data_IF_774304805783
#
_entry.id   IF_774304805783
#
_cell.length_a   1.000
_cell.length_b   1.000
_cell.length_c   1.000
_cell.angle_alpha   90.00
_cell.angle_beta   90.00
_cell.angle_gamma   90.00
#
_symmetry.space_group_name_H-M   'P 1'
#
loop_
_entity.id
_entity.type
_entity.pdbx_description
1 polymer ?
#
# COMPACT_ATOMS: atom_id res chain seq x y z
N UNK A 1 -14.74 25.53 -9.14
CA UNK A 1 -13.32 25.34 -8.53
C UNK A 1 -12.52 24.35 -9.09
N UNK A 2 -11.55 24.68 -10.29
CA UNK A 2 -10.88 23.26 -11.12
C UNK A 2 -10.09 22.79 -10.30
N UNK A 3 -10.59 21.56 -10.55
CA UNK A 3 -9.53 20.56 -9.15
C UNK A 3 -8.24 20.52 -10.73
N UNK A 4 -7.26 20.49 -10.13
CA UNK A 4 -5.87 20.36 -10.50
C UNK A 4 -5.58 18.75 -9.97
N UNK A 5 -4.83 18.33 -11.51
CA UNK A 5 -4.75 16.99 -11.41
C UNK A 5 -3.43 16.28 -10.19
N UNK A 6 -3.73 15.18 -9.45
CA UNK A 6 -2.93 14.96 -8.27
C UNK A 6 -2.98 13.36 -8.38
N UNK A 7 -1.27 12.72 -8.38
CA UNK A 7 -0.98 11.72 -8.85
C UNK A 7 -0.30 11.72 -7.03
N UNK A 8 -0.22 10.23 -6.68
CA UNK A 8 0.34 9.85 -5.57
C UNK A 8 0.67 8.05 -5.79
N UNK A 9 2.26 8.20 -6.02
CA UNK A 9 2.95 6.97 -5.63
C UNK A 9 3.43 6.65 -4.34
N UNK A 10 3.08 5.24 -4.27
CA UNK A 10 4.17 4.69 -3.19
C UNK A 10 4.48 3.71 -3.92
N UNK A 11 5.93 3.28 -3.43
CA UNK A 11 6.56 2.42 -3.42
C UNK A 11 7.21 1.72 -2.06
N UNK A 12 7.01 0.07 -2.29
CA UNK A 12 8.16 -0.50 -1.53
C UNK A 12 9.12 -0.36 -2.38
N UNK A 13 10.09 0.91 -1.68
CA UNK A 13 11.51 1.19 -1.75
C UNK A 13 12.06 0.26 -1.25
N UNK A 14 12.69 -1.08 -1.51
CA UNK A 14 13.81 -1.55 -1.89
C UNK A 14 14.57 -0.45 -2.58
N UNK A 15 15.72 -0.20 -2.11
CA UNK A 15 16.96 0.48 -2.95
C UNK A 15 16.60 -0.25 -4.36
N UNK A 16 16.60 0.87 -5.58
CA UNK A 16 16.87 1.25 -6.72
C UNK A 16 18.37 0.12 -7.05
N UNK A 17 17.93 -1.25 -7.31
CA UNK A 17 18.91 -2.41 -7.84
C UNK A 17 19.00 -2.65 -8.83
N UNK A 18 19.93 -1.44 -9.92
CA UNK A 18 20.27 -2.30 -11.55
C UNK A 18 20.17 -3.43 -11.35
N UNK A 19 19.48 -4.56 -11.80
CA UNK A 19 19.11 -5.97 -12.30
C UNK A 19 19.41 -6.40 -13.60
N UNK A 20 20.02 -6.22 -14.33
CA UNK A 20 20.00 -7.16 -15.85
C UNK A 20 19.06 -8.72 -15.62
N UNK A 21 17.88 -8.70 -15.73
CA UNK A 21 17.62 -10.14 -15.44
C UNK A 21 18.24 -10.88 -16.73
N UNK A 22 18.89 -11.69 -16.68
CA UNK A 22 18.95 -12.72 -17.85
C UNK A 22 18.09 -13.78 -17.17
N UNK A 23 17.01 -14.01 -18.29
CA UNK A 23 16.09 -15.18 -18.20
C UNK A 23 16.39 -16.44 -18.54
N UNK A 24 17.20 -17.76 -17.62
CA UNK A 24 17.21 -19.06 -17.99
C UNK A 24 16.34 -19.82 -17.42
N UNK A 25 15.50 -20.54 -18.06
CA UNK A 25 14.60 -21.66 -17.64
C UNK A 25 14.68 -22.88 -17.02
N UNK A 26 16.34 -23.14 -17.33
CA UNK A 26 16.34 -24.60 -16.87
C UNK A 26 17.31 -25.11 -15.74
N UNK A 27 17.92 -23.82 -14.70
CA UNK A 27 18.85 -24.27 -14.17
C UNK A 27 18.35 -24.26 -12.81
N UNK A 28 17.77 -23.59 -12.36
CA UNK A 28 17.44 -22.56 -10.90
C UNK A 28 16.19 -23.32 -10.41
N UNK A 29 15.55 -24.38 -10.46
CA UNK A 29 14.65 -25.35 -9.44
C UNK A 29 15.72 -26.43 -8.49
N UNK A 30 15.93 -25.07 -7.41
CA UNK A 30 17.31 -25.52 -5.64
C UNK A 30 16.23 -26.07 -4.93
N UNK A 31 16.50 -27.15 -4.21
CA UNK A 31 15.39 -27.89 -3.01
C UNK A 31 15.26 -26.91 -2.04
N UNK A 32 13.58 -26.78 -2.17
CA UNK A 32 12.80 -26.32 -1.04
C UNK A 32 13.36 -26.23 0.18
N UNK A 33 14.06 -26.21 0.71
CA UNK A 33 14.56 -26.43 2.34
C UNK A 33 14.58 -25.09 3.38
N UNK A 34 14.87 -24.10 1.96
CA UNK A 34 14.68 -22.42 2.70
C UNK A 34 14.57 -21.47 2.14
N UNK A 35 12.91 -21.26 2.07
CA UNK A 35 12.00 -20.23 1.50
C UNK A 35 12.38 -18.68 2.81
N UNK A 36 12.91 -17.96 2.28
CA UNK A 36 13.13 -16.83 2.90
C UNK A 36 11.90 -16.42 3.19
N UNK A 37 11.34 -15.98 4.50
CA UNK A 37 10.80 -14.72 4.91
C UNK A 37 10.98 -14.15 3.67
N UNK A 38 10.04 -13.19 3.31
CA UNK A 38 9.91 -12.19 2.49
C UNK A 38 10.68 -11.14 3.17
N UNK A 39 11.96 -10.49 2.17
CA UNK A 39 12.43 -9.61 3.52
C UNK A 39 12.52 -8.36 2.45
N UNK A 40 12.14 -7.38 3.39
CA UNK A 40 11.91 -5.75 3.23
C UNK A 40 12.73 -5.59 1.99
N UNK A 41 13.44 -6.15 1.94
CA UNK A 41 14.42 -5.94 0.51
C UNK A 41 14.40 -6.12 -0.71
N UNK A 42 13.21 -7.24 -0.99
CA UNK A 42 12.86 -8.36 -2.09
C UNK A 42 11.88 -7.76 -2.95
N UNK A 43 10.91 -6.74 -2.92
CA UNK A 43 10.12 -6.72 -3.87
C UNK A 43 9.95 -5.17 -4.22
N UNK A 44 9.80 -5.08 -5.87
CA UNK A 44 9.89 -3.84 -6.70
C UNK A 44 8.16 -3.59 -6.72
N UNK A 45 7.46 -3.05 -5.96
CA UNK A 45 6.30 -2.35 -6.18
C UNK A 45 5.75 -1.25 -6.27
N UNK A 46 5.03 -0.92 -7.35
CA UNK A 46 5.12 0.83 -7.11
C UNK A 46 3.11 0.33 -7.21
N UNK A 47 2.21 1.37 -6.41
CA UNK A 47 1.04 1.55 -6.34
C UNK A 47 0.92 2.87 -6.40
N UNK A 48 0.13 3.19 -7.14
CA UNK A 48 -0.53 4.80 -7.58
C UNK A 48 -1.70 4.75 -7.80
N UNK A 49 -2.23 6.72 -7.05
CA UNK A 49 -3.35 6.86 -7.05
C UNK A 49 -3.33 8.05 -8.19
N UNK A 50 -4.52 8.04 -8.81
CA UNK A 50 -4.44 9.57 -9.54
C UNK A 50 -6.03 10.39 -9.12
N UNK A 51 -5.80 11.42 -9.40
CA UNK A 51 -7.41 12.05 -9.37
C UNK A 51 -6.97 12.83 -10.58
N UNK A 52 -7.96 13.07 -11.56
CA UNK A 52 -7.82 14.19 -13.09
C UNK A 52 -8.70 15.26 -12.35
N UNK A 53 -8.39 16.23 -13.53
CA UNK A 53 -9.41 17.81 -13.56
C UNK A 53 -11.03 17.62 -13.66
N UNK A 54 -11.30 16.47 -13.73
CA UNK A 54 -12.76 15.89 -13.68
C UNK A 54 -13.30 15.18 -12.54
N UNK A 55 -12.40 15.40 -11.57
CA UNK A 55 -12.48 14.52 -10.19
C UNK A 55 -12.82 12.90 -10.41
N UNK A 56 -12.54 12.19 -11.34
CA UNK A 56 -12.12 10.87 -11.80
C UNK A 56 -11.04 10.66 -11.02
N UNK A 57 -11.38 9.06 -10.39
CA UNK A 57 -9.83 8.45 -9.32
C UNK A 57 -9.86 7.85 -10.07
N UNK A 58 -8.77 6.70 -9.98
CA UNK A 58 -7.94 5.88 -10.66
C UNK A 58 -6.76 5.03 -9.67
N UNK A 59 -7.03 4.26 -9.76
CA UNK A 59 -5.95 3.85 -8.84
C UNK A 59 -5.27 1.89 -9.56
N UNK A 60 -3.76 1.66 -9.69
CA UNK A 60 -3.66 0.93 -9.73
C UNK A 60 -2.42 0.52 -9.59
N UNK A 61 -2.04 -1.20 -9.43
CA UNK A 61 -0.69 -1.57 -8.89
C UNK A 61 0.18 -2.52 -10.09
N UNK A 62 1.67 -1.96 -10.16
CA UNK A 62 2.37 -3.35 -10.72
C UNK A 62 3.45 -3.56 -9.62
N UNK A 63 3.60 -4.62 -10.26
CA UNK A 63 4.73 -5.26 -9.37
C UNK A 63 5.67 -6.48 -9.38
N UNK A 64 7.13 -6.95 -9.49
CA UNK A 64 7.78 -8.03 -9.84
C UNK A 64 7.48 -9.36 -8.86
N UNK A 65 6.71 -8.63 -7.50
CA UNK A 65 6.49 -9.86 -6.19
C UNK A 65 7.74 -9.91 -5.62
N UNK A 66 7.70 -10.96 -4.60
CA UNK A 66 9.25 -11.48 -3.86
C UNK A 66 9.96 -11.92 -4.93
N UNK A 67 11.13 -12.00 -4.44
CA UNK A 67 12.52 -12.40 -5.14
C UNK A 67 12.37 -13.89 -4.80
N UNK A 68 12.53 -14.88 -5.49
CA UNK A 68 12.72 -16.28 -5.91
C UNK A 68 11.41 -16.55 -5.12
N UNK A 69 10.19 -15.97 -5.52
CA UNK A 69 8.83 -16.77 -5.55
C UNK A 69 8.43 -18.09 -6.21
N UNK A 70 7.59 -18.98 -5.83
CA UNK A 70 7.48 -20.07 -5.95
C UNK A 70 6.84 -19.34 -7.66
N UNK A 71 6.85 -20.07 -8.97
CA UNK A 71 6.30 -20.12 -9.97
C UNK A 71 4.82 -20.05 -9.81
N UNK A 72 3.91 -19.28 -10.56
CA UNK A 72 2.37 -18.92 -10.05
C UNK A 72 2.04 -18.19 -8.94
N UNK A 73 2.73 -18.03 -7.80
CA UNK A 73 2.87 -17.66 -6.41
C UNK A 73 1.93 -16.03 -7.15
N UNK A 74 0.71 -15.69 -6.93
CA UNK A 74 0.02 -13.99 -6.67
C UNK A 74 -0.10 -13.59 -5.48
N UNK A 75 -0.27 -12.65 -4.96
CA UNK A 75 -0.14 -12.04 -3.96
C UNK A 75 -1.04 -10.73 -3.87
N UNK A 76 -1.14 -9.75 -2.85
CA UNK A 76 -2.16 -8.54 -2.80
C UNK A 76 -2.09 -7.22 -4.09
N UNK A 77 -1.06 -7.36 -4.77
CA UNK A 77 -1.05 -6.57 -5.68
C UNK A 77 -1.60 -6.56 -7.10
N UNK A 78 -2.11 -7.92 -6.95
CA UNK A 78 -3.37 -7.61 -8.63
C UNK A 78 -4.76 -7.55 -8.31
N UNK A 79 -4.77 -7.80 -6.49
CA UNK A 79 -6.32 -8.57 -6.13
C UNK A 79 -6.49 -6.67 -5.65
N UNK A 80 -7.67 -6.88 -6.57
CA UNK A 80 -8.67 -5.54 -6.10
C UNK A 80 -9.27 -5.92 -4.74
N UNK A 81 -8.84 -4.37 -3.92
CA UNK A 81 -9.48 -4.10 -2.76
C UNK A 81 -8.15 -4.65 -1.57
N UNK A 82 -7.16 -5.58 -2.24
CA UNK A 82 -5.98 -5.48 -1.68
C UNK A 82 -4.90 -4.77 -1.84
N UNK A 83 -4.12 -4.75 -2.92
CA UNK A 83 -3.57 -3.98 -3.45
C UNK A 83 -3.94 -2.37 -3.47
N UNK A 84 -4.83 -2.49 -4.23
CA UNK A 84 -5.37 -0.85 -4.15
C UNK A 84 -7.04 -1.19 -4.67
N UNK A 85 -8.05 0.04 -4.38
CA UNK A 85 -9.18 0.02 -4.78
C UNK A 85 -9.66 1.34 -5.15
N UNK A 86 -10.64 1.43 -6.32
CA UNK A 86 -10.64 3.40 -6.33
C UNK A 86 -12.68 3.01 -6.43
N UNK A 87 -13.00 4.24 -5.84
CA UNK A 87 -14.41 4.32 -5.84
C UNK A 87 -14.85 5.39 -6.01
N UNK A 88 -15.18 5.93 -7.20
CA UNK A 88 -15.68 7.38 -7.63
C UNK A 88 -16.65 7.74 -6.81
N UNK A 89 -17.46 7.28 -5.85
CA UNK A 89 -18.00 8.50 -5.08
C UNK A 89 -17.44 8.81 -3.86
N UNK A 90 -16.42 7.95 -3.59
CA UNK A 90 -15.88 8.01 -2.23
C UNK A 90 -14.37 8.29 -2.13
N UNK A 91 -13.22 7.55 -2.58
CA UNK A 91 -12.38 7.62 -2.73
C UNK A 91 -11.17 6.98 -3.02
N UNK A 92 -9.71 6.77 -3.32
CA UNK A 92 -9.60 5.54 -3.68
C UNK A 92 -8.16 5.45 -2.80
N UNK A 93 -7.23 4.13 -2.58
CA UNK A 93 -6.45 3.26 -1.59
C UNK A 93 -5.40 2.52 -2.55
N UNK A 94 -4.17 2.80 -1.84
CA UNK A 94 -3.26 1.83 -2.59
C UNK A 94 -2.48 1.42 -1.14
N UNK A 95 -2.16 0.17 -1.38
CA UNK A 95 -0.87 -0.46 0.18
C UNK A 95 -0.03 -1.12 -1.02
N UNK A 96 0.90 -1.37 0.15
CA UNK A 96 2.25 -2.12 -0.04
C UNK A 96 2.97 -2.40 1.56
N UNK A 97 3.60 -3.47 1.09
CA UNK A 97 4.33 -4.66 2.15
C UNK A 97 4.42 -5.74 1.85
N UNK A 98 4.02 -6.38 3.19
CA UNK A 98 3.93 -8.13 3.19
C UNK A 98 2.92 -8.15 2.96
N UNK A 99 2.71 -8.29 0.99
CA UNK A 99 1.62 -8.59 0.21
C UNK A 99 0.76 -9.88 0.60
N UNK A 100 1.67 -11.13 1.20
CA UNK A 100 1.18 -12.40 1.81
C UNK A 100 0.22 -12.03 3.25
N UNK A 101 0.34 -11.31 3.10
CA UNK A 101 -0.20 -10.71 5.12
C UNK A 101 -1.69 -10.17 4.74
N UNK A 102 -1.07 -9.04 3.65
CA UNK A 102 -2.42 -7.76 3.52
C UNK A 102 -3.23 -8.62 2.82
N UNK A 103 -3.41 -9.19 1.88
CA UNK A 103 -3.74 -9.41 0.93
C UNK A 103 -5.21 -10.45 1.77
N UNK A 104 -4.92 -10.91 3.24
CA UNK A 104 -5.62 -11.96 3.67
C UNK A 104 -6.79 -10.84 4.65
N UNK A 105 -6.94 -9.37 4.37
CA UNK A 105 -7.51 -8.60 5.10
C UNK A 105 -8.00 -7.09 4.22
N UNK A 106 -7.75 -7.59 2.97
CA UNK A 106 -8.29 -6.22 1.82
C UNK A 106 -8.13 -5.02 2.23
N UNK A 107 -6.39 -4.40 2.75
CA UNK A 107 -6.82 -3.53 3.53
C UNK A 107 -7.26 -1.86 2.91
N UNK A 108 -6.87 -2.21 1.21
CA UNK A 108 -7.46 -0.74 0.84
C UNK A 108 -9.23 -1.34 0.44
N UNK A 109 -9.81 -2.10 0.38
CA UNK A 109 -11.11 -2.01 0.65
C UNK A 109 -11.46 -1.81 1.69
N UNK A 110 -11.12 -2.27 2.80
CA UNK A 110 -11.38 -1.96 4.30
C UNK A 110 -11.33 -0.47 4.71
N UNK A 111 -10.55 0.54 4.12
CA UNK A 111 -10.43 1.69 4.28
C UNK A 111 -11.58 2.51 3.59
N UNK A 112 -11.19 2.07 2.31
CA UNK A 112 -12.57 2.64 1.63
C UNK A 112 -13.92 2.40 2.29
N UNK A 113 -14.17 1.43 2.62
CA UNK A 113 -15.42 0.87 3.25
C UNK A 113 -15.88 1.53 4.64
N UNK A 114 -14.31 1.87 4.96
CA UNK A 114 -14.92 2.90 6.64
C UNK A 114 -15.19 4.60 5.73
N UNK A 115 -14.31 4.73 5.17
CA UNK A 115 -14.52 6.23 4.69
C UNK A 115 -16.19 6.54 3.91
N UNK A 116 -16.16 5.35 3.25
CA UNK A 116 -18.18 5.28 2.87
C UNK A 116 -18.64 5.64 3.90
N UNK A 117 -18.37 4.91 4.99
CA UNK A 117 -19.61 4.55 5.98
C UNK A 117 -19.23 6.38 6.92
N UNK A 118 -19.11 7.15 6.67
CA UNK A 118 -18.51 8.33 7.41
C UNK A 118 -17.69 8.41 8.16
N UNK A 119 -16.52 7.20 8.38
CA UNK A 119 -15.29 7.66 9.35
C UNK A 119 -14.55 8.60 8.75
N UNK A 120 -13.68 9.36 9.08
CA UNK A 120 -12.64 10.01 9.07
C UNK A 120 -11.28 9.88 8.14
N UNK A 121 -10.85 9.91 7.61
CA UNK A 121 -10.58 9.38 6.39
C UNK A 121 -8.68 9.04 7.26
N UNK A 122 -7.76 9.47 8.04
CA UNK A 122 -7.04 9.53 8.94
C UNK A 122 -7.25 8.44 9.63
N UNK A 123 -8.22 8.40 10.02
CA UNK A 123 -9.08 7.04 11.18
C UNK A 123 -9.30 5.48 10.24
N UNK A 124 -9.87 6.14 9.42
CA UNK A 124 -10.05 4.36 8.40
C UNK A 124 -9.09 4.12 7.70
N UNK A 125 -7.89 4.66 7.07
CA UNK A 125 -6.40 4.30 6.91
C UNK A 125 -6.14 3.62 7.94
N UNK A 126 -5.54 4.67 9.48
CA UNK A 126 -5.03 3.90 10.42
C UNK A 126 -5.66 2.06 10.35
N UNK A 127 -7.28 2.93 10.47
CA UNK A 127 -7.64 1.40 10.76
C UNK A 127 -7.27 0.16 10.41
N UNK A 128 -7.18 0.49 8.89
CA UNK A 128 -7.09 -0.87 7.81
C UNK A 128 -5.34 -1.82 8.81
N UNK A 129 -4.36 -0.77 8.47
CA UNK A 129 -3.33 -1.29 9.09
C UNK A 129 -3.19 -1.72 10.91
N UNK A 130 -3.84 -1.38 11.47
CA UNK A 130 -4.35 -2.00 13.10
C UNK A 130 -4.94 -3.15 13.19
N UNK A 131 -5.96 -3.71 12.12
CA UNK A 131 -6.71 -4.94 12.03
C UNK A 131 -5.59 -5.65 11.67
N UNK A 132 -4.78 -5.37 10.64
CA UNK A 132 -3.75 -6.74 10.26
C UNK A 132 -2.55 -6.56 11.06
N UNK A 133 -2.26 -5.94 12.05
CA UNK A 133 -1.70 -5.65 13.06
C UNK A 133 -1.60 -6.59 14.56
N UNK A 134 -3.34 -6.47 14.86
CA UNK A 134 -3.85 -6.93 15.75
C UNK A 134 -3.87 -8.57 15.60
N UNK A 135 -3.64 -9.18 14.14
CA UNK A 135 -3.04 -10.49 14.04
C UNK A 135 -1.79 -10.72 13.50
N UNK A 136 -1.16 -10.13 13.43
CA UNK A 136 0.40 -9.88 12.58
C UNK A 136 1.08 -8.48 13.43
N UNK A 137 1.28 -8.68 14.79
CA UNK A 137 1.90 -7.25 14.87
C UNK A 137 3.71 -7.13 14.17
N UNK A 138 4.00 -7.90 13.68
CA UNK A 138 5.21 -7.66 13.01
C UNK A 138 5.66 -7.67 11.91
N UNK A 139 4.03 -7.57 10.93
CA UNK A 139 4.16 -7.43 9.88
C UNK A 139 4.54 -5.92 8.98
N UNK A 140 5.50 -5.80 8.31
CA UNK A 140 5.68 -4.49 7.79
C UNK A 140 4.33 -4.32 6.21
N UNK A 141 4.03 -2.58 6.74
CA UNK A 141 3.28 -2.40 5.01
C UNK A 141 3.26 -1.40 5.69
N UNK A 142 2.17 -0.90 4.89
CA UNK A 142 2.09 0.88 4.14
C UNK A 142 1.02 0.73 3.50
N UNK A 143 -0.25 2.09 4.05
CA UNK A 143 -1.34 2.41 3.13
C UNK A 143 -2.00 3.71 3.41
N UNK A 144 -1.59 4.31 1.48
CA UNK A 144 -2.15 5.24 1.34
C UNK A 144 -3.56 5.67 0.82
N UNK A 145 -4.07 6.58 1.05
CA UNK A 145 -5.45 6.71 1.02
C UNK A 145 -5.66 8.14 -0.13
N UNK A 146 -6.69 8.18 -1.13
CA UNK A 146 -6.89 10.02 -1.74
C UNK A 146 -8.26 10.22 -1.91
N UNK A 147 -9.10 11.07 -1.25
CA UNK A 147 -10.05 11.68 -1.81
C UNK A 147 -10.34 12.58 -3.08
N UNK A 148 -11.85 12.99 -3.25
CA UNK A 148 -11.75 13.54 -4.41
C UNK A 148 -11.59 14.90 -4.31
N UNK A 149 -11.68 15.28 -2.70
CA UNK A 149 -10.91 16.51 -2.52
C UNK A 149 -9.34 17.18 -3.01
N UNK A 150 -8.60 16.12 -3.16
CA UNK A 150 -7.55 16.00 -3.31
C UNK A 150 -6.50 15.97 -1.75
N UNK A 151 -7.69 15.37 -0.54
CA UNK A 151 -6.97 15.17 0.46
C UNK A 151 -6.44 13.64 0.88
N UNK A 152 -5.38 13.30 1.39
CA UNK A 152 -5.00 12.69 1.64
C UNK A 152 -4.12 12.27 2.12
N UNK A 153 -4.04 10.52 3.03
CA UNK A 153 -3.91 10.12 4.26
C UNK A 153 -2.76 8.94 4.65
N UNK A 154 -1.89 8.78 5.48
CA UNK A 154 -1.23 7.30 5.24
C UNK A 154 -0.73 6.79 6.52
N UNK A 155 -0.86 5.35 6.50
CA UNK A 155 -0.77 4.88 7.90
C UNK A 155 0.43 3.91 7.46
N UNK A 156 1.34 3.04 8.12
CA UNK A 156 2.30 1.88 8.28
C UNK A 156 2.61 1.35 9.58
N UNK A 157 2.99 0.24 9.42
CA UNK A 157 3.56 -0.83 10.60
C UNK A 157 5.03 -1.09 10.07
N UNK A 158 5.68 -1.17 11.62
CA UNK A 158 6.99 -1.84 11.33
C UNK A 158 7.93 -1.57 10.84
N UNK A 159 7.57 0.13 10.13
CA UNK A 159 9.00 0.84 9.40
C UNK A 159 9.36 2.05 10.65
N UNK A 160 10.49 2.61 10.38
CA UNK A 160 10.30 3.82 11.78
C UNK A 160 9.39 4.72 10.79
N UNK A 161 9.85 4.98 9.62
CA UNK A 161 8.65 6.14 8.28
C UNK A 161 8.75 4.95 7.37
N UNK A 162 7.21 5.87 6.62
CA UNK A 162 6.77 4.97 5.46
C UNK A 162 6.54 6.03 4.25
N UNK A 163 7.64 6.35 3.06
CA UNK A 163 8.14 7.10 1.99
C UNK A 163 6.83 7.09 1.60
N UNK A 164 6.21 8.19 0.54
CA UNK A 164 5.24 7.99 -0.35
C UNK A 164 5.47 9.59 -1.01
N UNK A 165 5.20 9.61 -2.17
CA UNK A 165 5.63 10.72 -3.35
C UNK A 165 3.97 11.25 -3.57
N UNK A 166 4.11 12.04 -4.04
CA UNK A 166 3.28 13.05 -3.75
C UNK A 166 3.76 14.46 -5.62
N UNK A 167 2.84 14.24 -6.52
CA UNK A 167 2.54 15.35 -8.00
C UNK A 167 1.36 16.03 -7.74
N UNK A 168 1.76 17.43 -8.10
CA UNK A 168 0.17 17.64 -8.90
C UNK A 168 0.60 19.26 -9.37
N UNK A 169 0.41 19.67 -10.67
CA UNK A 169 0.22 20.87 -11.44
C UNK A 169 1.00 21.89 -10.65
N UNK A 170 0.68 22.34 -10.03
CA UNK A 170 1.03 23.41 -8.77
C UNK A 170 2.09 22.98 -7.69
N UNK A 171 2.32 21.57 -7.33
CA UNK A 171 3.63 21.02 -7.01
C UNK A 171 4.53 20.42 -7.80
N UNK A 172 6.04 20.78 -7.33
CA UNK A 172 6.79 19.78 -8.36
C UNK A 172 6.82 18.46 -7.31
N UNK A 173 7.29 17.64 -8.00
CA UNK A 173 7.76 15.97 -7.27
C UNK A 173 8.05 16.35 -5.90
N UNK A 174 7.34 15.42 -4.82
CA UNK A 174 7.80 16.06 -3.30
C UNK A 174 7.98 14.48 -2.66
N UNK A 175 8.74 13.87 -1.73
CA UNK A 175 8.82 12.58 -1.22
C UNK A 175 8.06 13.28 0.09
N UNK A 176 7.15 12.99 0.49
CA UNK A 176 6.21 12.75 1.94
C UNK A 176 6.98 11.58 3.06
N UNK A 177 6.34 11.51 4.36
CA UNK A 177 6.65 10.01 5.06
C UNK A 177 5.85 10.45 6.11
N UNK A 178 5.01 8.96 6.90
CA UNK A 178 4.42 9.28 8.01
C UNK A 178 5.64 8.43 9.17
N UNK A 179 5.27 8.58 10.47
CA UNK A 179 5.64 7.67 11.31
C UNK A 179 5.18 6.49 11.61
N UNK A 180 5.56 4.74 11.68
CA UNK A 180 4.82 4.21 11.71
C UNK A 180 4.60 4.11 13.44
N UNK A 181 5.18 4.76 13.83
CA UNK A 181 5.17 4.67 15.82
C UNK A 181 3.99 4.70 16.57
N UNK A 182 3.00 5.15 15.61
CA UNK A 182 1.67 5.91 16.43
C UNK A 182 0.50 4.51 16.36
N UNK A 183 1.38 2.85 16.57
CA UNK A 183 0.09 1.96 16.40
C UNK A 183 -0.31 1.53 17.80
N UNK A 184 0.41 2.35 19.03
CA UNK A 184 0.24 2.39 20.51
C UNK A 184 -1.12 3.41 21.14
N UNK A 185 -0.83 4.15 20.77
CA UNK A 185 -2.35 5.52 20.69
C UNK A 185 -3.27 4.79 19.67
N UNK A 186 -3.59 3.93 18.88
CA UNK A 186 -4.61 3.38 17.99
C UNK A 186 -5.27 2.08 19.07
N UNK A 187 -3.99 1.26 19.24
CA UNK A 187 -4.87 -0.28 20.10
C UNK A 187 -5.29 -0.25 21.12
N UNK A 188 -5.21 1.44 21.67
CA UNK A 188 -6.52 1.64 22.70
C UNK A 188 -7.31 2.32 22.33
N UNK A 189 -7.20 2.94 21.21
CA UNK A 189 -8.84 3.73 20.43
C UNK A 189 -9.76 2.05 19.77
N UNK A 190 -9.07 1.31 19.28
CA UNK A 190 -9.65 0.25 18.59
C UNK A 190 -10.23 -0.87 19.42
N UNK A 191 -10.13 -1.29 20.99
CA UNK A 191 -11.21 -1.12 22.09
C UNK A 191 -12.43 -0.83 22.07
N UNK A 192 -12.49 0.09 21.81
CA UNK A 192 -13.93 1.15 21.68
C UNK A 192 -15.26 0.49 20.52
N UNK A 193 -14.54 0.49 19.52
CA UNK A 193 -14.87 -0.26 18.35
C UNK A 193 -15.48 -1.67 17.50
N UNK A 194 -15.22 -2.59 18.55
CA UNK A 194 -16.28 -3.89 18.45
C UNK A 194 -17.26 -3.63 18.95
#
# INVERSE_FOLDING_TARGET
MSMDEVTMNVGAVGELQNMNVVLNPKSHCGDDKNVPKGSKESNDTIDTIVIDTQGRLAAGTSTNGVNRKIPGHARNSPVVGGGEYANQDVSAAICTGDEDIMMRFLPSFLAMEKIRRGVHPSRATSNAILRITYHYPNFFGGIVTLNKLGEYEAACNEEDIFPYTIVSPTLSPRVLSVPCSNLQYYKNTYQIFQ
#
